data_IF_678113222951
#
_entry.id   IF_678113222951
#
_cell.length_a   1.000
_cell.length_b   1.000
_cell.length_c   1.000
_cell.angle_alpha   90.00
_cell.angle_beta   90.00
_cell.angle_gamma   90.00
#
_symmetry.space_group_name_H-M   'P 1'
#
loop_
_entity.id
_entity.type
_entity.pdbx_description
1 polymer ?
#
# COMPACT_ATOMS: atom_id res chain seq x y z
N UNK A 1 -27.52 -16.06 -27.85
CA UNK A 1 -26.40 -15.72 -29.23
C UNK A 1 -26.79 -14.53 -29.56
N UNK A 2 -27.15 -13.44 -29.47
CA UNK A 2 -27.56 -11.99 -29.92
C UNK A 2 -26.85 -11.08 -29.17
N UNK A 3 -26.49 -11.52 -27.78
CA UNK A 3 -26.17 -10.36 -26.51
C UNK A 3 -24.80 -10.32 -26.83
N UNK A 4 -23.93 -10.74 -27.46
CA UNK A 4 -22.36 -10.79 -27.57
C UNK A 4 -21.99 -9.72 -28.51
N UNK A 5 -23.01 -10.59 -29.61
CA UNK A 5 -22.00 -9.28 -31.17
C UNK A 5 -22.23 -8.20 -31.23
N UNK A 6 -23.60 -8.25 -30.19
CA UNK A 6 -23.80 -6.52 -29.93
C UNK A 6 -23.26 -5.60 -29.59
N UNK A 7 -21.91 -6.40 -27.87
CA UNK A 7 -21.66 -5.82 -27.20
C UNK A 7 -19.81 -5.53 -27.90
N UNK A 8 -19.58 -6.83 -29.12
CA UNK A 8 -18.08 -6.59 -29.63
C UNK A 8 -17.90 -5.56 -30.38
N UNK A 9 -19.68 -5.38 -31.62
CA UNK A 9 -19.46 -4.33 -32.06
C UNK A 9 -19.17 -3.28 -31.73
N UNK A 10 -19.44 -2.52 -30.69
CA UNK A 10 -19.59 -1.66 -29.73
C UNK A 10 -18.31 -1.18 -29.46
N UNK A 11 -17.67 -2.37 -28.90
CA UNK A 11 -16.03 -2.36 -28.42
C UNK A 11 -14.87 -1.62 -29.48
N UNK A 12 -15.33 -2.71 -30.74
CA UNK A 12 -14.48 -2.74 -32.18
C UNK A 12 -14.26 -0.97 -32.35
N UNK A 13 -15.41 -0.16 -32.10
CA UNK A 13 -15.93 0.76 -32.62
C UNK A 13 -15.15 2.05 -31.64
N UNK A 14 -15.13 1.11 -30.56
CA UNK A 14 -14.32 2.24 -29.37
C UNK A 14 -12.98 2.25 -29.63
N UNK A 15 -12.79 1.17 -29.71
CA UNK A 15 -11.05 0.78 -30.39
C UNK A 15 -10.75 1.89 -31.23
N UNK A 16 -11.23 1.74 -32.62
CA UNK A 16 -10.65 2.26 -33.34
C UNK A 16 -10.78 3.70 -33.51
N UNK A 17 -12.18 4.72 -32.61
CA UNK A 17 -11.83 5.68 -32.25
C UNK A 17 -11.24 5.63 -31.50
N UNK A 18 -10.08 4.96 -30.73
CA UNK A 18 -9.45 5.18 -29.76
C UNK A 18 -7.85 5.73 -30.83
N UNK A 19 -7.58 4.45 -31.55
CA UNK A 19 -6.55 4.21 -32.78
C UNK A 19 -6.47 5.58 -33.48
N UNK A 20 -7.38 5.73 -34.20
CA UNK A 20 -7.53 6.77 -35.21
C UNK A 20 -7.10 8.54 -34.05
N UNK A 21 -7.34 8.27 -32.89
CA UNK A 21 -6.81 9.76 -31.96
C UNK A 21 -5.70 9.49 -31.45
N UNK A 22 -4.92 8.34 -31.50
CA UNK A 22 -3.31 8.19 -31.15
C UNK A 22 -2.65 8.44 -32.21
N UNK A 23 -3.04 8.22 -33.40
CA UNK A 23 -2.33 8.50 -34.87
C UNK A 23 -3.62 9.77 -35.41
N UNK A 24 -1.71 10.82 -34.98
CA UNK A 24 -2.15 12.13 -35.21
C UNK A 24 -1.54 12.77 -36.45
N UNK A 25 -0.86 12.14 -37.11
CA UNK A 25 -0.34 12.41 -38.41
C UNK A 25 -1.66 11.94 -39.50
N UNK A 26 -2.37 10.22 -39.19
CA UNK A 26 -3.92 10.05 -40.21
C UNK A 26 -2.77 8.94 -40.82
N UNK A 27 -1.66 8.54 -40.62
CA UNK A 27 -0.76 7.00 -41.36
C UNK A 27 -0.81 6.11 -41.18
N UNK A 28 -2.10 5.85 -40.66
CA UNK A 28 -2.74 4.19 -39.82
C UNK A 28 -1.53 3.82 -39.19
N UNK A 29 -0.79 3.72 -38.56
CA UNK A 29 0.44 3.07 -37.53
C UNK A 29 -0.06 4.20 -36.26
N UNK A 30 0.75 3.33 -35.30
CA UNK A 30 1.39 4.95 -34.29
C UNK A 30 2.53 4.63 -34.10
N UNK A 31 3.36 5.50 -34.14
CA UNK A 31 4.55 5.48 -34.30
C UNK A 31 5.51 5.77 -32.84
N UNK A 32 6.30 5.89 -32.24
CA UNK A 32 7.21 5.76 -30.91
C UNK A 32 6.57 7.33 -30.33
N UNK A 33 6.26 8.17 -31.36
CA UNK A 33 6.31 9.59 -30.57
C UNK A 33 4.69 9.37 -30.66
N UNK A 34 4.08 9.48 -31.27
CA UNK A 34 2.88 8.94 -31.22
C UNK A 34 1.87 8.03 -29.95
N UNK A 35 2.68 7.41 -29.70
CA UNK A 35 2.28 6.32 -28.52
C UNK A 35 2.96 7.12 -26.97
N UNK A 36 4.03 7.89 -27.29
CA UNK A 36 4.91 8.66 -26.14
C UNK A 36 3.65 9.92 -25.90
N UNK A 37 2.59 10.27 -26.99
CA UNK A 37 1.97 11.32 -26.86
C UNK A 37 0.78 11.09 -26.18
N UNK A 38 0.50 9.70 -26.81
CA UNK A 38 -0.58 8.65 -26.12
C UNK A 38 -0.81 8.38 -24.53
N UNK A 39 0.42 8.45 -24.14
CA UNK A 39 1.08 7.99 -23.00
C UNK A 39 1.41 9.48 -21.90
N UNK A 40 1.28 10.00 -22.47
CA UNK A 40 1.60 11.91 -21.94
C UNK A 40 0.78 12.50 -22.00
N UNK A 41 -0.15 12.72 -23.34
CA UNK A 41 -1.25 13.65 -23.60
C UNK A 41 -2.30 13.80 -22.24
N UNK A 42 -2.71 14.70 -21.80
CA UNK A 42 -3.43 15.14 -20.81
C UNK A 42 -4.70 15.99 -21.46
N UNK A 43 -4.64 16.77 -22.29
CA UNK A 43 -5.01 17.41 -23.29
C UNK A 43 -5.23 17.13 -24.63
N UNK A 44 -6.47 16.42 -25.00
CA UNK A 44 -6.74 15.66 -26.36
C UNK A 44 -7.75 15.71 -26.63
N UNK A 45 -8.78 16.43 -26.12
CA UNK A 45 -10.46 15.75 -26.38
C UNK A 45 -10.97 14.12 -26.64
N UNK A 46 -9.83 13.39 -26.25
CA UNK A 46 -9.96 11.70 -26.12
C UNK A 46 -10.24 12.16 -24.27
N UNK A 47 -11.36 10.75 -23.85
CA UNK A 47 -11.18 10.88 -22.72
C UNK A 47 -10.49 10.61 -21.88
N UNK A 48 -9.91 11.34 -20.87
CA UNK A 48 -8.30 11.32 -20.57
C UNK A 48 -7.67 10.33 -19.28
N UNK A 49 -7.07 9.13 -19.62
CA UNK A 49 -6.37 8.32 -19.31
C UNK A 49 -5.73 7.57 -19.78
N UNK A 50 -6.01 6.90 -21.37
CA UNK A 50 -5.24 5.85 -21.56
C UNK A 50 -4.23 5.37 -21.39
N UNK A 51 -3.27 5.93 -21.09
CA UNK A 51 -2.02 5.56 -20.95
C UNK A 51 -1.30 6.25 -19.93
N UNK A 52 -1.84 7.18 -18.86
CA UNK A 52 -1.05 8.83 -18.31
C UNK A 52 0.42 7.88 -17.67
N UNK A 53 0.71 6.87 -17.44
CA UNK A 53 1.62 6.77 -16.27
C UNK A 53 2.92 6.08 -16.97
N UNK A 54 3.07 5.53 -18.14
CA UNK A 54 4.26 4.82 -18.40
C UNK A 54 5.42 5.54 -18.64
N UNK A 55 6.94 5.28 -17.73
CA UNK A 55 7.89 6.10 -17.53
C UNK A 55 8.64 6.09 -18.96
N UNK A 56 9.71 6.73 -19.15
CA UNK A 56 10.80 6.53 -20.91
C UNK A 56 11.41 5.28 -20.71
N UNK A 57 11.24 4.04 -19.85
CA UNK A 57 11.89 2.98 -20.11
C UNK A 57 10.69 2.03 -20.17
N UNK A 58 9.57 2.20 -20.18
CA UNK A 58 8.12 1.32 -20.27
C UNK A 58 8.01 1.42 -21.31
N UNK A 59 8.23 2.84 -22.16
CA UNK A 59 7.46 3.02 -23.82
C UNK A 59 8.31 1.95 -24.66
N UNK A 60 9.45 2.04 -24.46
CA UNK A 60 10.23 0.71 -25.35
C UNK A 60 10.19 -0.22 -25.03
N UNK A 61 9.52 -0.81 -24.06
CA UNK A 61 8.88 -1.98 -23.63
C UNK A 61 7.68 -2.34 -23.98
N UNK A 62 7.04 -1.36 -24.17
CA UNK A 62 5.66 -1.44 -24.93
C UNK A 62 5.70 -1.82 -26.33
N UNK A 63 6.43 -0.95 -26.88
CA UNK A 63 6.65 -1.05 -28.41
C UNK A 63 7.30 -2.64 -28.63
N UNK A 64 8.44 -3.28 -27.96
CA UNK A 64 9.16 -4.39 -28.19
C UNK A 64 7.78 -5.44 -27.98
N UNK A 65 7.69 -5.32 -27.37
CA UNK A 65 6.19 -6.50 -26.29
C UNK A 65 4.89 -6.65 -27.79
N UNK A 66 4.71 -5.36 -28.11
CA UNK A 66 3.43 -4.88 -29.22
C UNK A 66 3.53 -4.96 -30.61
N UNK A 67 4.82 -4.60 -31.14
CA UNK A 67 5.27 -4.65 -32.20
C UNK A 67 5.81 -5.87 -32.61
N UNK A 68 4.87 -6.83 -33.35
CA UNK A 68 4.91 -8.32 -33.08
C UNK A 68 5.78 -8.07 -35.24
N UNK A 69 5.62 -7.53 -35.84
CA UNK A 69 5.81 -7.64 -37.10
C UNK A 69 7.79 -6.73 -37.17
N UNK A 70 7.63 -6.43 -36.33
CA UNK A 70 9.09 -5.59 -36.10
C UNK A 70 9.51 -4.36 -37.03
N UNK A 71 7.88 -3.62 -37.80
CA UNK A 71 7.91 -2.26 -38.22
C UNK A 71 8.34 -1.37 -37.42
N UNK A 72 8.59 -1.27 -35.81
CA UNK A 72 8.87 -0.63 -35.29
C UNK A 72 7.75 0.80 -34.94
N UNK A 73 6.69 0.05 -35.58
CA UNK A 73 5.51 0.98 -35.40
C UNK A 73 4.29 0.03 -34.52
N UNK A 74 2.78 0.80 -33.85
CA UNK A 74 1.71 -0.33 -33.75
C UNK A 74 0.89 0.05 -35.15
N UNK A 75 0.37 -1.79 -35.39
CA UNK A 75 -0.61 -1.33 -36.44
C UNK A 75 -1.95 -1.39 -35.46
N UNK A 76 -3.07 -1.51 -36.16
CA UNK A 76 -4.39 -1.54 -35.45
C UNK A 76 -4.53 -2.66 -34.88
N UNK A 77 -4.23 -4.21 -35.23
CA UNK A 77 -4.02 -5.00 -34.96
C UNK A 77 -3.56 -5.47 -33.26
N UNK A 78 -2.10 -4.90 -33.24
CA UNK A 78 -1.37 -5.05 -32.49
C UNK A 78 -2.01 -3.70 -31.08
N UNK A 79 -2.18 -2.82 -31.58
CA UNK A 79 -2.74 -1.71 -30.70
C UNK A 79 -3.75 -2.82 -30.14
N UNK A 80 -5.26 -3.49 -30.74
CA UNK A 80 -5.82 -3.99 -30.13
C UNK A 80 -5.83 -5.37 -29.02
N UNK A 81 -4.16 -5.88 -28.91
CA UNK A 81 -4.19 -6.57 -28.17
C UNK A 81 -3.74 -5.95 -26.70
N UNK A 82 -2.60 -4.37 -27.44
CA UNK A 82 -2.49 -3.50 -25.81
C UNK A 82 -3.71 -3.15 -25.06
N UNK A 83 -4.40 -2.95 -25.93
CA UNK A 83 -5.92 -2.54 -25.25
C UNK A 83 -6.30 -4.04 -24.49
N UNK A 84 -6.10 -5.48 -25.11
CA UNK A 84 -7.19 -6.48 -24.42
C UNK A 84 -6.11 -6.46 -23.03
N UNK A 85 -4.64 -6.34 -22.92
CA UNK A 85 -3.81 -6.94 -22.01
C UNK A 85 -4.11 -5.59 -20.45
N UNK A 86 -4.59 -4.92 -20.91
CA UNK A 86 -5.28 -3.82 -19.56
C UNK A 86 -4.50 -2.64 -19.74
N UNK A 87 -3.68 -2.26 -20.51
CA UNK A 87 -2.44 -1.31 -20.25
C UNK A 87 -3.26 0.12 -20.21
N UNK A 88 -4.68 0.30 -20.59
CA UNK A 88 -5.82 0.92 -20.81
C UNK A 88 -5.67 1.74 -19.63
N UNK A 89 -6.05 2.83 -19.23
CA UNK A 89 -6.52 3.27 -17.60
C UNK A 89 -8.16 3.63 -18.46
N UNK A 90 -9.27 3.20 -17.69
CA UNK A 90 -10.73 2.85 -18.21
C UNK A 90 -11.43 4.92 -17.63
N UNK A 91 -10.61 5.36 -16.48
CA UNK A 91 -11.20 6.43 -16.24
C UNK A 91 -10.75 7.80 -16.66
N UNK A 92 -11.34 8.91 -16.38
CA UNK A 92 -10.40 10.59 -16.66
C UNK A 92 -9.21 10.27 -15.20
N UNK A 93 -8.26 11.53 -16.16
CA UNK A 93 -7.62 11.97 -14.67
C UNK A 93 -7.86 12.98 -13.84
N UNK A 94 -8.59 13.67 -13.89
CA UNK A 94 -9.34 14.17 -12.89
C UNK A 94 -10.10 13.38 -11.58
N UNK A 95 -10.60 12.16 -12.48
CA UNK A 95 -11.36 11.29 -11.08
C UNK A 95 -9.93 10.60 -10.39
N UNK A 96 -8.81 10.20 -11.46
CA UNK A 96 -8.00 9.35 -10.74
C UNK A 96 -7.53 10.53 -9.83
N UNK A 97 -7.34 11.36 -9.99
CA UNK A 97 -6.84 13.09 -8.73
C UNK A 97 -8.09 13.12 -8.04
N UNK A 98 -9.53 13.03 -7.93
CA UNK A 98 -9.76 12.84 -7.32
C UNK A 98 -10.03 11.86 -6.18
N UNK A 99 -9.91 11.05 -6.53
CA UNK A 99 -9.52 9.24 -5.95
C UNK A 99 -8.17 9.65 -4.79
N UNK A 100 -6.74 10.09 -5.75
CA UNK A 100 -5.86 10.31 -4.90
C UNK A 100 -6.29 11.26 -4.03
N UNK A 101 -6.66 12.42 -3.75
CA UNK A 101 -7.24 13.43 -3.07
C UNK A 101 -7.78 12.57 -1.78
N UNK A 102 -8.45 12.11 -2.02
CA UNK A 102 -9.60 11.36 -0.89
C UNK A 102 -8.65 10.59 -0.18
N UNK A 103 -7.63 9.86 -1.07
CA UNK A 103 -6.51 8.90 -0.43
C UNK A 103 -5.17 10.16 0.29
N UNK A 104 -4.92 11.08 0.03
CA UNK A 104 -4.09 11.49 0.33
C UNK A 104 -4.30 12.66 1.51
N UNK A 105 -4.80 11.96 2.65
CA UNK A 105 -5.00 12.92 3.99
C UNK A 105 -4.10 13.92 4.41
N UNK A 106 -2.94 13.87 4.46
CA UNK A 106 -2.08 14.57 4.94
C UNK A 106 -1.73 16.05 3.59
N UNK A 107 -2.13 15.69 2.72
CA UNK A 107 -1.95 16.89 1.71
C UNK A 107 -0.69 17.42 1.09
N UNK A 108 0.46 16.37 1.05
CA UNK A 108 1.48 16.42 0.99
C UNK A 108 1.73 16.18 -0.40
N UNK A 109 0.55 15.75 -1.54
CA UNK A 109 0.74 15.19 -2.68
C UNK A 109 1.42 14.01 -2.79
N UNK A 110 1.66 12.98 -2.03
CA UNK A 110 2.02 11.82 -1.99
C UNK A 110 1.26 10.66 -1.17
N UNK A 111 1.20 9.61 -1.38
CA UNK A 111 0.52 8.79 0.07
C UNK A 111 1.53 7.68 0.44
N UNK A 112 1.04 7.78 1.65
CA UNK A 112 2.22 7.05 2.84
C UNK A 112 0.88 5.52 2.51
N UNK A 113 1.85 4.62 3.41
CA UNK A 113 0.99 3.13 3.02
C UNK A 113 0.65 2.99 4.96
N UNK A 114 0.30 4.04 5.43
CA UNK A 114 -1.23 4.44 5.89
C UNK A 114 -1.99 4.86 5.51
N UNK A 115 -1.70 5.69 4.82
CA UNK A 115 -3.15 6.51 4.26
C UNK A 115 -3.26 5.51 3.37
N UNK A 116 -2.65 4.44 2.68
CA UNK A 116 -3.31 3.97 1.19
C UNK A 116 -4.05 2.61 2.03
N UNK A 117 -3.46 2.53 3.24
CA UNK A 117 -4.16 1.57 4.52
C UNK A 117 -5.41 1.72 4.57
N UNK A 118 -5.58 2.96 5.30
CA UNK A 118 -7.06 3.56 5.42
C UNK A 118 -7.85 3.73 4.58
N UNK A 119 -7.64 4.51 3.37
CA UNK A 119 -7.81 4.45 1.85
C UNK A 119 -8.96 3.22 1.61
N UNK A 120 -7.66 1.89 1.54
CA UNK A 120 -8.59 0.46 1.37
C UNK A 120 -9.76 0.22 2.76
N UNK A 121 -9.21 0.39 3.69
CA UNK A 121 -10.55 0.01 4.86
C UNK A 121 -11.56 0.76 4.85
N UNK A 122 -11.24 2.21 4.36
CA UNK A 122 -12.70 2.85 4.18
C UNK A 122 -13.54 2.46 2.88
N UNK A 123 -12.74 2.18 1.73
CA UNK A 123 -13.63 1.08 0.55
C UNK A 123 -14.38 -0.15 1.36
N UNK A 124 -14.35 -0.28 2.53
CA UNK A 124 -14.87 -1.94 2.70
C UNK A 124 -13.66 -2.67 2.67
N UNK A 125 -12.51 -2.92 2.22
CA UNK A 125 -11.66 -3.82 1.52
C UNK A 125 -10.02 -3.83 2.29
N UNK A 126 -10.57 -3.91 3.71
CA UNK A 126 -9.06 -3.26 4.30
C UNK A 126 -7.90 -4.25 4.20
N UNK A 127 -6.82 -3.67 3.66
CA UNK A 127 -5.41 -4.38 2.98
C UNK A 127 -4.83 -5.24 3.97
N UNK A 128 -4.56 -6.38 3.86
CA UNK A 128 -3.04 -6.56 4.89
C UNK A 128 -1.69 -6.92 4.45
N UNK A 129 -0.75 -6.45 5.77
CA UNK A 129 0.50 -5.79 5.52
C UNK A 129 0.90 -6.70 4.12
N UNK A 130 0.76 -7.53 4.02
CA UNK A 130 1.76 -8.88 2.83
C UNK A 130 1.14 -7.89 1.49
N UNK A 131 -0.29 -7.41 1.49
CA UNK A 131 -0.73 -6.73 0.15
C UNK A 131 -0.13 -5.31 -0.08
N UNK A 132 -0.01 -4.69 1.30
CA UNK A 132 0.16 -3.45 1.37
C UNK A 132 1.81 -3.15 0.88
N UNK A 133 2.08 -3.84 1.64
CA UNK A 133 4.12 -4.10 1.02
C UNK A 133 4.08 -4.54 -0.25
N UNK A 134 3.67 -5.63 -1.18
CA UNK A 134 3.54 -5.91 -2.67
C UNK A 134 3.64 -4.57 -3.43
N UNK A 135 2.57 -3.74 -2.80
CA UNK A 135 1.78 -2.43 -3.82
C UNK A 135 2.87 -1.32 -4.03
N UNK A 136 3.79 -1.30 -2.65
CA UNK A 136 5.00 -0.52 -2.52
C UNK A 136 6.34 -1.14 -3.17
N UNK A 137 6.54 -2.38 -3.32
CA UNK A 137 7.18 -2.89 -3.91
C UNK A 137 7.37 -3.05 -5.37
N UNK A 138 6.23 -3.23 -5.87
CA UNK A 138 5.75 -3.55 -7.23
C UNK A 138 5.99 -1.67 -8.21
N UNK A 139 5.14 -0.86 -7.28
CA UNK A 139 4.88 0.22 -7.66
C UNK A 139 5.27 2.28 -7.19
N UNK A 140 6.24 1.80 -5.73
CA UNK A 140 7.21 3.06 -5.56
C UNK A 140 8.08 2.47 -6.88
N UNK A 141 8.58 3.25 -7.54
CA UNK A 141 9.50 3.34 -8.85
C UNK A 141 11.05 3.62 -8.44
N UNK A 142 10.87 5.01 -7.31
CA UNK A 142 11.65 5.75 -7.07
C UNK A 142 12.40 5.27 -5.86
N UNK A 143 11.91 4.56 -4.82
CA UNK A 143 12.46 3.97 -3.77
C UNK A 143 12.11 4.78 -2.62
N UNK A 144 10.96 5.52 -2.90
CA UNK A 144 10.60 6.84 -1.78
C UNK A 144 10.33 6.37 -0.11
N UNK A 145 9.91 5.03 -0.30
CA UNK A 145 8.83 4.78 0.06
C UNK A 145 7.45 5.05 0.51
N UNK A 146 7.28 6.28 -0.64
CA UNK A 146 5.45 6.60 -0.69
C UNK A 146 5.08 6.69 -1.77
N UNK A 147 3.84 6.79 -2.43
CA UNK A 147 3.60 6.29 -3.85
C UNK A 147 3.37 7.96 -4.55
N UNK A 148 3.74 8.20 -5.05
CA UNK A 148 3.71 9.67 -6.09
C UNK A 148 2.20 9.35 -6.90
N UNK A 149 1.44 10.37 -7.72
CA UNK A 149 0.24 10.15 -8.25
C UNK A 149 0.67 9.37 -9.23
N UNK A 150 1.38 9.53 -10.54
CA UNK A 150 1.81 8.28 -11.42
C UNK A 150 1.99 7.09 -11.05
N UNK A 151 2.60 6.51 -9.57
CA UNK A 151 2.93 5.29 -9.00
C UNK A 151 1.47 5.23 -8.55
N UNK A 152 0.29 5.64 -8.13
CA UNK A 152 -0.62 5.22 -7.35
C UNK A 152 -1.33 4.69 -8.42
N UNK A 153 -1.66 5.78 -9.61
CA UNK A 153 -2.34 5.50 -11.05
C UNK A 153 -2.00 3.96 -11.90
N UNK A 154 -1.11 4.15 -11.40
CA UNK A 154 -0.59 2.01 -12.27
C UNK A 154 -1.04 1.08 -11.21
N UNK A 155 -1.91 1.82 -9.75
CA UNK A 155 -3.30 0.87 -9.30
C UNK A 155 -4.20 0.56 -9.88
N UNK A 156 -4.66 1.03 -10.50
CA UNK A 156 -5.75 0.34 -11.05
C UNK A 156 -5.68 -0.02 -12.39
N UNK A 157 -4.33 0.56 -13.32
CA UNK A 157 -4.23 -0.70 -14.35
C UNK A 157 -3.61 -2.11 -13.22
N UNK A 158 -2.76 -2.15 -13.07
CA UNK A 158 -2.80 -3.06 -12.00
C UNK A 158 -4.10 -4.42 -11.55
N UNK A 159 -5.80 -3.35 -11.93
CA UNK A 159 -6.30 -4.35 -11.07
C UNK A 159 -6.79 -4.19 -10.12
N UNK A 160 -5.92 -3.55 -9.04
CA UNK A 160 -6.35 -3.67 -7.83
C UNK A 160 -6.80 -2.65 -7.12
N UNK A 161 -7.18 -1.71 -7.87
CA UNK A 161 -8.34 -0.45 -7.60
C UNK A 161 -9.22 -0.92 -8.54
N UNK A 162 -10.91 -0.51 -8.74
CA UNK A 162 -11.56 -0.17 -9.89
C UNK A 162 -12.05 1.00 -9.04
N UNK A 163 -11.99 1.84 -10.48
CA UNK A 163 -12.24 3.33 -10.18
C UNK A 163 -13.55 4.03 -10.17
N UNK A 164 -14.40 2.73 -10.85
CA UNK A 164 -15.94 3.25 -11.09
C UNK A 164 -16.10 2.50 -9.50
N UNK A 165 -15.81 1.63 -8.53
CA UNK A 165 -16.81 1.29 -7.57
C UNK A 165 -15.86 2.16 -6.22
N UNK A 166 -15.17 2.92 -6.60
CA UNK A 166 -14.37 3.63 -5.42
C UNK A 166 -15.37 5.39 -5.73
N UNK A 167 -15.47 5.75 -7.13
CA UNK A 167 -16.33 7.21 -7.54
C UNK A 167 -18.01 7.15 -6.47
N UNK A 168 -18.13 5.91 -7.04
CA UNK A 168 -19.75 5.99 -6.51
C UNK A 168 -19.59 5.28 -5.04
N UNK A 169 -18.54 5.08 -4.29
CA UNK A 169 -18.48 4.88 -3.00
C UNK A 169 -18.51 6.17 -2.26
N UNK A 170 -17.24 7.11 -2.76
CA UNK A 170 -16.92 8.42 -2.50
C UNK A 170 -18.33 9.40 -2.58
N UNK A 171 -18.91 9.14 -3.63
CA UNK A 171 -20.49 9.94 -4.12
C UNK A 171 -21.71 9.09 -3.05
N UNK A 172 -21.69 8.23 -2.40
CA UNK A 172 -22.83 7.80 -1.68
C UNK A 172 -22.36 7.78 -0.15
N UNK A 173 -21.21 8.99 0.32
CA UNK A 173 -20.99 9.27 1.54
C UNK A 173 -21.76 10.55 1.30
N UNK A 174 -22.73 10.78 3.22
CA UNK A 174 -22.86 12.25 3.36
C UNK A 174 -21.26 12.82 3.67
N UNK A 175 -21.65 14.39 2.97
CA UNK A 175 -20.13 15.18 3.19
C UNK A 175 -19.98 14.80 5.15
N UNK A 176 -19.10 14.70 5.20
CA UNK A 176 -18.15 15.24 6.65
C UNK A 176 -17.80 16.48 6.19
N UNK A 177 -18.65 17.24 7.02
CA UNK A 177 -18.09 18.84 7.48
C UNK A 177 -16.25 19.00 7.32
N UNK A 178 -15.43 19.55 6.39
CA UNK A 178 -14.09 19.63 6.85
C UNK A 178 -14.15 20.75 8.42
N UNK A 179 -13.68 19.96 9.37
CA UNK A 179 -12.30 21.20 9.31
C UNK A 179 -10.73 20.23 9.36
N UNK A 180 -9.92 21.39 8.58
CA UNK A 180 -8.65 21.38 8.73
C UNK A 180 -7.66 21.29 10.45
N UNK A 181 -7.19 19.93 10.40
CA UNK A 181 -6.15 19.79 12.05
C UNK A 181 -4.83 19.65 11.29
N UNK A 182 -4.39 19.88 11.66
CA UNK A 182 -2.25 19.25 11.26
C UNK A 182 -2.83 17.99 11.87
N UNK A 183 -2.70 16.88 10.92
CA UNK A 183 -3.11 15.67 10.54
C UNK A 183 -1.79 15.14 11.43
N UNK A 184 -1.85 14.05 12.34
CA UNK A 184 -0.28 13.61 12.63
C UNK A 184 0.12 12.54 11.53
N UNK A 185 1.38 12.64 11.73
CA UNK A 185 2.74 11.83 10.57
C UNK A 185 1.64 10.39 10.53
N UNK A 186 1.36 9.70 11.59
CA UNK A 186 1.15 8.52 12.22
C UNK A 186 0.39 8.73 13.21
N UNK A 187 -1.03 7.39 12.80
CA UNK A 187 -1.71 7.48 13.70
C UNK A 187 -1.79 5.93 14.27
N UNK A 188 -1.87 5.34 15.78
CA UNK A 188 -1.53 4.10 16.18
C UNK A 188 -3.43 3.79 17.12
N UNK A 189 -3.57 3.24 16.32
CA UNK A 189 -5.14 2.36 17.44
C UNK A 189 -4.61 1.51 18.25
N UNK A 190 -5.52 1.38 18.99
CA UNK A 190 -5.10 0.68 20.04
C UNK A 190 -5.96 -0.85 19.89
N UNK A 191 -5.52 -1.78 20.18
CA UNK A 191 -5.35 -3.24 19.58
C UNK A 191 -5.22 -3.99 18.28
N UNK A 192 -4.06 -3.43 17.66
CA UNK A 192 -4.24 -3.33 16.34
C UNK A 192 -2.49 -3.42 16.24
N UNK A 193 -1.84 -3.73 14.73
CA UNK A 193 -0.07 -3.50 14.61
C UNK A 193 -0.31 -2.49 13.94
N UNK A 194 0.32 -1.52 14.15
CA UNK A 194 0.90 -0.25 13.23
C UNK A 194 1.88 -0.31 12.10
N UNK A 195 2.17 -0.54 11.15
CA UNK A 195 3.42 -0.75 10.07
C UNK A 195 4.03 0.68 9.78
N UNK A 196 5.18 0.67 10.47
CA UNK A 196 5.76 1.76 9.76
C UNK A 196 7.11 1.95 8.69
N UNK A 197 7.13 2.83 8.03
CA UNK A 197 7.94 2.88 6.58
C UNK A 197 8.85 3.73 6.47
N UNK A 198 9.10 4.63 7.03
CA UNK A 198 10.07 5.50 7.88
C UNK A 198 10.55 5.71 9.13
N UNK A 199 11.88 6.33 9.23
CA UNK A 199 12.24 6.82 10.72
C UNK A 199 11.73 7.53 11.14
N UNK A 200 10.94 8.50 10.38
CA UNK A 200 10.07 9.95 10.76
C UNK A 200 8.89 9.75 11.78
N UNK A 201 8.42 8.29 10.90
CA UNK A 201 6.98 7.58 11.89
C UNK A 201 7.58 6.95 12.72
N UNK A 202 8.60 6.19 13.02
CA UNK A 202 9.02 5.39 14.10
C UNK A 202 9.07 6.39 15.15
N UNK A 203 9.93 7.68 15.01
CA UNK A 203 10.22 8.69 16.05
C UNK A 203 8.76 8.98 16.29
N UNK A 204 7.72 9.68 15.52
CA UNK A 204 6.69 10.13 16.10
C UNK A 204 6.47 8.90 16.87
N UNK A 205 5.87 8.55 16.63
CA UNK A 205 4.96 7.34 17.86
C UNK A 205 6.26 7.40 18.93
N UNK A 206 7.57 6.74 18.61
CA UNK A 206 8.34 7.17 20.15
C UNK A 206 8.17 8.60 21.18
N UNK A 207 7.88 9.03 20.37
CA UNK A 207 7.69 11.18 21.17
C UNK A 207 6.24 10.60 21.46
N UNK A 208 5.71 10.73 20.95
CA UNK A 208 3.84 11.13 21.33
C UNK A 208 3.47 9.95 22.17
N UNK A 209 4.31 8.74 22.62
CA UNK A 209 3.59 8.02 23.10
C UNK A 209 4.71 7.45 24.34
N UNK A 210 5.42 8.66 24.54
CA UNK A 210 6.67 8.06 25.24
C UNK A 210 6.14 7.65 27.03
N UNK A 211 5.16 7.18 27.64
CA UNK A 211 4.86 7.08 28.64
C UNK A 211 3.80 5.62 28.46
N UNK A 212 4.02 4.68 26.99
CA UNK A 212 3.67 3.96 26.96
C UNK A 212 4.28 2.72 26.33
N UNK A 213 4.53 1.62 27.07
CA UNK A 213 5.28 0.31 26.41
C UNK A 213 5.01 0.24 24.85
N UNK A 214 6.09 0.23 23.71
CA UNK A 214 6.24 0.44 22.41
C UNK A 214 6.67 -1.10 21.93
N UNK A 215 6.16 -1.74 21.28
CA UNK A 215 6.62 -3.01 20.86
C UNK A 215 7.08 -3.17 19.68
N UNK A 216 8.40 -3.30 18.93
CA UNK A 216 8.34 -3.38 17.44
C UNK A 216 8.59 -4.17 17.02
N UNK A 217 8.02 -5.23 16.35
CA UNK A 217 8.40 -6.22 15.55
C UNK A 217 9.24 -5.67 13.94
N UNK A 218 10.90 -6.22 13.64
CA UNK A 218 11.56 -6.04 12.85
C UNK A 218 11.18 -7.11 11.84
N UNK A 219 10.60 -7.29 10.66
CA UNK A 219 10.51 -8.60 9.70
C UNK A 219 11.35 -8.30 8.45
N UNK A 220 11.29 -8.96 8.09
CA UNK A 220 11.69 -8.99 6.25
C UNK A 220 11.02 -9.77 5.28
N UNK A 221 10.30 -9.39 4.35
CA UNK A 221 9.25 -9.81 3.49
C UNK A 221 9.20 -11.78 3.10
N UNK A 222 10.49 -12.06 2.88
CA UNK A 222 10.96 -13.25 2.85
C UNK A 222 10.54 -14.03 3.76
N UNK A 223 10.50 -13.73 4.85
CA UNK A 223 11.32 -14.64 6.46
C UNK A 223 9.95 -15.36 7.00
N UNK A 224 10.08 -16.68 6.19
CA UNK A 224 9.26 -17.59 6.97
C UNK A 224 8.73 -17.36 8.67
N UNK A 225 9.48 -17.59 9.28
CA UNK A 225 9.07 -17.37 10.99
C UNK A 225 8.37 -16.07 11.47
N UNK A 226 8.87 -14.49 10.39
CA UNK A 226 7.91 -13.97 11.00
C UNK A 226 6.77 -14.02 10.34
N UNK A 227 6.49 -14.44 8.66
CA UNK A 227 5.27 -15.26 8.55
C UNK A 227 3.92 -16.02 9.28
N UNK A 228 4.89 -16.86 10.13
CA UNK A 228 4.40 -17.80 10.60
C UNK A 228 3.79 -17.13 12.05
N UNK A 229 4.80 -16.03 12.70
CA UNK A 229 4.20 -15.48 13.86
C UNK A 229 3.18 -14.02 13.87
N UNK A 230 2.91 -13.60 12.68
CA UNK A 230 2.05 -12.20 12.08
C UNK A 230 1.09 -12.66 12.64
N UNK A 231 0.12 -13.90 12.97
CA UNK A 231 -1.04 -13.90 13.69
C UNK A 231 -0.93 -13.68 14.88
N UNK A 232 0.20 -14.18 15.50
CA UNK A 232 0.50 -14.20 17.23
C UNK A 232 0.71 -12.69 17.44
N UNK A 233 1.38 -12.21 16.64
CA UNK A 233 1.60 -10.58 16.95
C UNK A 233 0.36 -9.73 16.93
N UNK A 234 -0.89 -10.02 16.18
CA UNK A 234 -1.39 -9.28 16.14
C UNK A 234 -2.78 -9.68 17.19
N UNK A 235 -2.89 -10.79 17.84
CA UNK A 235 -3.25 -11.35 19.14
C UNK A 235 -2.75 -10.41 20.51
N UNK A 236 -1.52 -10.52 20.27
CA UNK A 236 -0.88 -9.57 21.58
C UNK A 236 -1.40 -8.04 21.30
N UNK A 237 -1.31 -7.52 20.46
CA UNK A 237 -1.91 -6.10 19.93
C UNK A 237 -3.17 -5.75 20.54
N UNK A 238 -3.97 -6.99 19.88
CA UNK A 238 -5.40 -6.95 20.44
C UNK A 238 -5.94 -7.24 22.10
N UNK A 239 -5.17 -7.84 22.90
CA UNK A 239 -5.48 -8.43 24.23
C UNK A 239 -4.50 -7.41 24.84
N UNK A 240 -3.12 -6.90 24.55
CA UNK A 240 -2.51 -5.62 25.58
C UNK A 240 -2.88 -4.17 25.06
N UNK A 241 -3.98 -4.31 24.39
CA UNK A 241 -4.74 -2.92 23.80
C UNK A 241 -3.84 -1.71 24.47
N UNK A 242 -3.46 -1.50 25.22
CA UNK A 242 -2.71 -0.06 26.13
C UNK A 242 -1.12 -0.60 25.63
N UNK A 243 -0.51 -1.52 24.92
CA UNK A 243 0.78 -1.09 24.73
C UNK A 243 0.60 -1.31 23.18
N UNK A 244 1.40 -0.57 22.70
CA UNK A 244 1.67 -0.04 21.70
C UNK A 244 2.32 -1.30 20.53
N UNK A 245 1.92 -1.23 19.57
CA UNK A 245 2.37 -2.73 18.55
C UNK A 245 2.87 -2.04 17.29
N UNK A 246 4.11 -1.75 17.11
CA UNK A 246 4.67 -1.99 15.42
C UNK A 246 5.46 -2.61 14.72
N UNK A 247 5.16 -2.56 13.43
CA UNK A 247 5.78 -3.59 12.72
C UNK A 247 6.78 -3.07 11.83
N UNK A 248 7.56 -3.33 10.93
CA UNK A 248 8.40 -2.96 9.67
C UNK A 248 9.14 -4.19 9.28
N UNK A 249 9.02 -3.64 7.63
CA UNK A 249 10.12 -4.63 7.08
C UNK A 249 11.09 -4.01 6.44
N UNK A 250 12.35 -4.53 7.35
CA UNK A 250 13.82 -4.10 7.18
C UNK A 250 14.43 -3.90 5.48
N UNK A 251 13.52 -4.63 4.64
CA UNK A 251 14.30 -4.33 3.09
C UNK A 251 13.17 -3.82 2.65
N UNK A 252 11.90 -3.13 2.89
CA UNK A 252 11.39 -1.96 2.44
C UNK A 252 11.65 -1.25 1.49
N UNK A 253 12.57 -0.07 1.92
CA UNK A 253 12.71 0.92 1.74
C UNK A 253 14.31 1.33 2.24
N UNK A 254 14.41 2.26 1.97
CA UNK A 254 16.34 2.50 2.33
C UNK A 254 16.14 3.32 3.71
N UNK A 255 15.10 4.04 4.21
CA UNK A 255 14.42 4.31 5.66
C UNK A 255 14.29 3.04 6.13
N UNK A 256 13.66 2.32 6.08
CA UNK A 256 13.89 0.72 6.91
C UNK A 256 14.65 0.17 6.90
N UNK A 257 15.58 -0.03 6.04
CA UNK A 257 16.90 -0.51 5.81
C UNK A 257 17.71 0.16 6.95
N UNK A 258 18.16 1.27 6.80
CA UNK A 258 18.86 2.35 7.40
C UNK A 258 18.17 2.00 9.37
N UNK A 259 16.87 1.75 9.67
CA UNK A 259 15.99 1.13 10.72
C UNK A 259 16.62 -0.03 11.11
N UNK A 260 16.64 -0.39 10.60
CA UNK A 260 16.65 -1.84 10.74
C UNK A 260 18.49 -2.18 10.67
N UNK A 261 19.66 -1.95 10.52
CA UNK A 261 21.04 -2.66 10.35
C UNK A 261 21.70 -1.67 11.13
N UNK A 262 21.63 -0.11 11.21
CA UNK A 262 22.14 0.63 11.59
C UNK A 262 21.70 1.41 13.06
N UNK A 263 20.59 1.91 13.22
CA UNK A 263 19.23 2.12 14.56
C UNK A 263 18.78 0.85 14.98
N UNK A 264 18.65 -0.11 14.93
CA UNK A 264 17.64 -0.70 15.38
C UNK A 264 18.61 -2.16 15.89
N UNK A 265 19.69 -2.73 14.71
CA UNK A 265 21.05 -3.15 14.83
C UNK A 265 20.41 -4.65 15.29
N UNK A 266 19.54 -4.80 14.30
CA UNK A 266 18.65 -5.91 13.60
C UNK A 266 19.66 -7.65 13.43
N UNK A 267 20.25 -8.31 14.02
CA UNK A 267 20.52 -9.47 13.80
C UNK A 267 19.99 -10.42 12.65
N UNK A 268 18.80 -10.98 13.04
CA UNK A 268 18.29 -11.95 12.61
C UNK A 268 16.70 -11.71 12.81
N UNK A 269 15.58 -12.01 12.03
CA UNK A 269 14.14 -12.05 12.07
C UNK A 269 13.01 -13.28 11.93
N UNK A 270 12.16 -13.02 12.60
CA UNK A 270 11.58 -11.59 13.56
C UNK A 270 12.60 -11.23 14.92
N UNK A 271 12.78 -9.93 14.86
CA UNK A 271 13.19 -9.34 16.00
C UNK A 271 12.73 -8.34 16.73
N UNK A 272 12.06 -8.50 18.26
CA UNK A 272 11.19 -7.49 19.09
C UNK A 272 12.22 -6.79 19.57
N UNK A 273 11.88 -5.63 19.73
CA UNK A 273 12.43 -4.16 20.37
C UNK A 273 11.18 -3.61 20.99
N UNK A 274 12.15 -3.45 22.56
CA UNK A 274 10.97 -3.38 23.68
C UNK A 274 11.59 -1.22 23.94
N UNK A 275 10.87 -0.16 23.72
CA UNK A 275 10.80 0.59 23.97
C UNK A 275 10.07 1.62 24.86
N UNK A 276 10.61 2.49 25.88
CA UNK A 276 9.66 2.96 26.63
C UNK A 276 10.79 4.65 26.75
N UNK A 277 9.65 5.72 26.52
CA UNK A 277 10.67 7.17 26.11
C UNK A 277 11.86 7.25 25.26
N UNK A 278 11.45 6.86 24.06
CA UNK A 278 12.62 6.83 23.44
C UNK A 278 13.72 5.84 23.75
N UNK A 279 13.90 4.94 24.61
CA UNK A 279 14.65 4.13 25.34
C UNK A 279 14.89 2.99 24.84
N UNK A 280 15.31 2.32 23.97
CA UNK A 280 15.13 0.36 23.84
C UNK A 280 15.82 0.32 25.44
N UNK A 281 14.80 -0.63 25.82
CA UNK A 281 14.41 -1.38 27.19
C UNK A 281 14.98 -2.86 27.05
N UNK A 282 14.52 -3.75 25.81
CA UNK A 282 15.05 -4.70 25.71
C UNK A 282 15.28 -4.77 23.92
N UNK A 283 15.62 -6.26 23.47
CA UNK A 283 15.64 -7.19 22.34
C UNK A 283 15.52 -8.37 22.51
N UNK A 284 15.20 -9.25 21.59
CA UNK A 284 14.70 -10.43 21.50
C UNK A 284 14.42 -10.93 20.47
N UNK A 285 14.81 -11.82 20.18
CA UNK A 285 14.92 -12.85 18.70
C UNK A 285 14.24 -14.14 18.53
N UNK A 286 14.05 -14.28 17.26
CA UNK A 286 12.48 -15.46 16.89
C UNK A 286 11.61 -15.73 17.55
N UNK A 287 10.94 -16.77 16.85
CA UNK A 287 9.55 -16.62 16.54
C UNK A 287 8.92 -17.48 18.55
N UNK A 288 9.41 -17.24 19.61
CA UNK A 288 8.96 -18.05 20.19
C UNK A 288 7.57 -16.85 21.45
N UNK A 289 6.23 -17.78 21.03
CA UNK A 289 5.49 -16.92 21.71
C UNK A 289 5.52 -16.79 23.27
N UNK A 290 5.80 -17.76 23.84
CA UNK A 290 5.68 -17.77 25.10
C UNK A 290 6.60 -16.88 25.91
N UNK A 291 8.19 -17.23 25.24
CA UNK A 291 9.15 -16.14 25.63
C UNK A 291 9.00 -14.46 25.43
N UNK A 292 8.23 -13.95 24.21
CA UNK A 292 7.66 -12.79 23.83
C UNK A 292 7.25 -12.34 24.88
N UNK A 293 6.34 -13.06 25.17
CA UNK A 293 4.73 -12.75 26.26
C UNK A 293 5.75 -12.56 28.00
N UNK A 294 6.58 -13.21 28.03
CA UNK A 294 6.83 -12.97 28.96
C UNK A 294 7.97 -11.88 29.59
N UNK A 295 8.53 -11.89 28.30
CA UNK A 295 9.34 -10.67 28.02
C UNK A 295 8.15 -9.47 28.28
N UNK A 296 7.42 -9.28 27.91
CA UNK A 296 6.25 -8.16 27.44
C UNK A 296 6.00 -7.59 29.22
N UNK A 297 5.42 -8.90 29.76
CA UNK A 297 5.19 -8.93 31.16
C UNK A 297 6.11 -8.48 32.22
N UNK A 298 7.51 -8.34 31.47
CA UNK A 298 8.36 -7.42 32.69
C UNK A 298 8.80 -6.08 32.36
N UNK A 299 7.95 -5.52 31.11
CA UNK A 299 8.00 -4.10 30.81
C UNK A 299 6.78 -3.00 30.66
N UNK A 300 5.82 -4.09 31.07
CA UNK A 300 4.55 -3.93 31.19
C UNK A 300 4.07 -3.09 32.42
N UNK A 301 3.56 -1.95 32.76
CA UNK A 301 3.30 -0.91 33.92
C UNK A 301 2.01 -1.65 34.51
N UNK A 302 1.05 -1.75 35.69
CA UNK A 302 0.13 -1.84 36.27
C UNK A 302 -0.67 -1.47 35.69
N UNK A 303 -1.00 0.08 34.87
CA UNK A 303 -1.89 0.37 34.01
C UNK A 303 -1.97 -0.02 32.60
N UNK A 304 -1.15 -0.64 32.01
CA UNK A 304 -1.18 -1.47 30.72
C UNK A 304 -1.00 -2.79 30.81
N UNK A 305 -1.38 -3.27 31.98
CA UNK A 305 -1.86 -4.67 32.31
C UNK A 305 -2.82 -5.03 31.90
N UNK A 306 -3.78 -5.73 31.23
CA UNK A 306 -5.02 -6.14 31.11
C UNK A 306 -5.75 -7.26 32.03
N UNK A 307 -4.91 -7.78 33.14
CA UNK A 307 -4.95 -8.84 34.20
C UNK A 307 -4.44 -8.25 35.27
N UNK A 308 -4.38 -6.52 35.69
CA UNK A 308 -4.14 -6.11 36.62
C UNK A 308 -4.82 -6.55 37.62
N UNK A 309 -4.75 -7.07 39.10
CA UNK A 309 -5.61 -7.38 39.84
C UNK A 309 -6.18 -8.25 39.91
N UNK A 310 -5.78 -9.30 38.43
CA UNK A 310 -6.64 -10.43 38.09
C UNK A 310 -6.09 -11.59 39.41
N UNK A 311 -7.22 -12.23 39.30
CA UNK A 311 -6.53 -14.14 39.72
C UNK A 311 -6.09 -14.85 39.26
N UNK A 312 -5.16 -15.63 39.74
CA UNK A 312 -3.90 -16.50 39.01
C UNK A 312 -4.51 -17.46 38.24
N UNK A 313 -5.56 -18.19 38.69
CA UNK A 313 -6.87 -18.65 37.51
C UNK A 313 -7.44 -17.87 36.17
N UNK A 314 -7.72 -16.90 36.45
CA UNK A 314 -7.74 -15.08 35.58
C UNK A 314 -6.94 -15.62 34.96
N UNK A 315 -5.85 -15.78 35.01
CA UNK A 315 -4.46 -15.37 34.09
C UNK A 315 -4.32 -16.60 33.59
N UNK A 316 -4.43 -17.32 33.51
CA UNK A 316 -4.29 -19.31 33.45
C UNK A 316 -5.30 -19.37 32.19
N UNK A 317 -5.97 -18.56 32.23
CA UNK A 317 -7.84 -19.17 31.45
C UNK A 317 -6.88 -17.91 30.02
N UNK A 318 -6.63 -16.37 30.41
CA UNK A 318 -6.40 -15.66 29.35
C UNK A 318 -5.22 -16.50 29.13
N UNK A 319 -4.29 -16.67 29.25
CA UNK A 319 -2.56 -17.55 28.49
C UNK A 319 -3.42 -18.29 27.56
N UNK A 320 -4.53 -19.28 28.17
CA UNK A 320 -5.08 -20.52 27.33
C UNK A 320 -5.48 -19.82 25.42
N UNK A 321 -6.48 -18.43 25.91
CA UNK A 321 -6.57 -18.15 24.85
C UNK A 321 -5.87 -17.60 23.77
N UNK A 322 -4.44 -17.21 24.21
CA UNK A 322 -3.68 -16.76 23.11
C UNK A 322 -3.09 -18.19 22.62
N UNK A 323 -3.35 -19.16 23.48
CA UNK A 323 -2.68 -20.42 22.92
C UNK A 323 -1.22 -20.64 23.69
N UNK A 324 -0.86 -20.01 24.59
CA UNK A 324 0.54 -19.83 25.31
C UNK A 324 0.25 -20.77 26.61
N UNK A 325 0.30 -21.90 26.60
CA UNK A 325 0.23 -23.03 27.49
C UNK A 325 1.91 -23.37 27.34
#
# INVERSE_FOLDING_TARGET
>A
MQETSANEETQLDRLYKLFQAADTDGNGVIDRQELDVLLRSTDGGLQPATLACLGKSELHQVMCSYDADGSGDIDFEEFQKLVADGLLLDGTMQEYQEVFRAADTTGDGKLNASEIQDFFAKLGQPLRSDKLFKIFEEHDLDGSGLLEFDEFVRLFRAQLLDLDAILDFMRMQPSPEAPSTSRKLIEVEPGRVTTVFSTEEFDTVMTDHADTLVVVEASLTWCRPCKGFERTFEKFAEHYNKVIFLKFFGNSNDNCKYLFKDRLRTPLTPSFTFHRNGVLLHSHQGANKVKLENLMQRYISPEEDPLAGASAFKRQVWHAKLGIN
#
